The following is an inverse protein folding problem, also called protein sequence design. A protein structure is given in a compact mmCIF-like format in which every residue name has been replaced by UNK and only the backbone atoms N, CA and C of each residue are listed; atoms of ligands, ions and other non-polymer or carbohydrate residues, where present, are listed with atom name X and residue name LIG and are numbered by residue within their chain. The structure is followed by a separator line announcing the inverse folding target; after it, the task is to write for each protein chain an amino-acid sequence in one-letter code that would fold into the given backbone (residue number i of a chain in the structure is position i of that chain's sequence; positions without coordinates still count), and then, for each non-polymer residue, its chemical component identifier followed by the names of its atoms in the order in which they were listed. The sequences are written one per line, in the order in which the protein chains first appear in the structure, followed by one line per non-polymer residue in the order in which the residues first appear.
data_IF_690487694052
#
_entry.id   IF_690487694052
#
_cell.length_a   1.000
_cell.length_b   1.000
_cell.length_c   1.000
_cell.angle_alpha   90.00
_cell.angle_beta   90.00
_cell.angle_gamma   90.00
#
_symmetry.space_group_name_H-M   'P 1'
#
loop_
_entity.id
_entity.type
_entity.pdbx_description
1 polymer ?
#
# COMPACT_ATOMS: atom_id res chain seq x y z
N UNK A 1 -4.96 -29.85 3.32
CA UNK A 1 -6.35 -28.71 3.17
C UNK A 1 -5.46 -27.45 2.69
N UNK A 2 -5.72 -27.04 0.94
CA UNK A 2 -5.40 -25.77 0.86
C UNK A 2 -5.66 -24.58 1.98
N UNK A 3 -4.91 -23.26 2.38
CA UNK A 3 -5.53 -22.26 3.10
C UNK A 3 -6.14 -21.46 2.22
N UNK A 4 -7.56 -21.09 3.36
CA UNK A 4 -8.56 -20.08 2.38
C UNK A 4 -7.79 -19.25 2.88
N UNK A 5 -7.86 -18.28 1.71
CA UNK A 5 -7.78 -17.18 1.67
C UNK A 5 -8.58 -15.84 1.29
N UNK A 6 -8.71 -14.98 2.49
CA UNK A 6 -10.11 -14.02 2.62
C UNK A 6 -9.55 -13.06 1.41
N UNK A 7 -10.85 -12.86 0.79
CA UNK A 7 -11.44 -12.13 -0.79
C UNK A 7 -10.66 -10.78 -0.45
N UNK A 8 -9.72 -10.75 -1.68
CA UNK A 8 -9.18 -9.23 -1.46
C UNK A 8 -9.49 -8.48 -2.60
N UNK A 9 -10.38 -6.81 -1.61
CA UNK A 9 -11.25 -5.55 -2.68
C UNK A 9 -9.95 -4.96 -2.96
N UNK A 10 -10.20 -4.79 -4.51
CA UNK A 10 -9.38 -4.07 -5.39
C UNK A 10 -10.21 -2.58 -5.09
N UNK A 11 -9.93 -1.66 -4.63
CA UNK A 11 -10.29 -0.28 -4.56
C UNK A 11 -9.55 0.93 -5.89
N UNK A 12 -10.63 1.84 -6.39
CA UNK A 12 -10.47 2.26 -7.38
C UNK A 12 -10.70 3.64 -7.48
N UNK A 13 -10.34 4.86 -8.01
CA UNK A 13 -10.96 5.72 -8.26
C UNK A 13 -12.69 5.94 -8.02
N UNK A 14 -13.17 5.03 -8.55
CA UNK A 14 -14.98 5.31 -8.82
C UNK A 14 -15.36 5.07 -7.46
N UNK A 15 -14.67 3.94 -6.67
CA UNK A 15 -15.31 3.10 -5.66
C UNK A 15 -15.61 3.83 -4.53
N UNK A 16 -17.02 3.91 -4.02
CA UNK A 16 -17.66 4.94 -3.68
C UNK A 16 -17.88 4.41 -1.70
N UNK A 17 -16.92 3.10 -2.08
CA UNK A 17 -17.74 2.31 -0.66
C UNK A 17 -16.34 1.69 -0.08
N UNK A 18 -15.56 1.77 1.03
CA UNK A 18 -14.60 1.55 2.07
C UNK A 18 -14.92 0.09 2.51
N UNK A 19 -14.87 -1.57 2.38
CA UNK A 19 -15.64 -2.48 2.46
C UNK A 19 -15.42 -3.19 3.79
N UNK A 20 -14.11 -2.59 4.23
CA UNK A 20 -13.18 -3.15 5.27
C UNK A 20 -12.72 -4.60 4.75
N UNK A 21 -11.06 -5.67 5.79
CA UNK A 21 -11.37 -6.25 5.17
C UNK A 21 -10.01 -6.09 4.58
N UNK A 22 -9.55 -6.75 3.75
CA UNK A 22 -8.28 -7.13 2.87
C UNK A 22 -8.27 -6.16 1.85
N UNK A 23 -7.51 -5.10 1.47
CA UNK A 23 -7.93 -3.98 0.66
C UNK A 23 -6.33 -3.80 -0.39
N UNK A 24 -6.60 -3.96 -1.68
CA UNK A 24 -5.32 -3.39 -2.72
C UNK A 24 -5.43 -2.15 -3.09
N UNK A 25 -4.67 -1.06 -3.35
CA UNK A 25 -5.03 -0.08 -3.65
C UNK A 25 -3.75 1.13 -3.87
N UNK A 26 -3.78 1.63 -5.11
CA UNK A 26 -2.93 2.67 -5.71
C UNK A 26 -2.57 3.61 -3.67
N UNK A 27 -1.44 4.03 -3.97
CA UNK A 27 -1.11 4.69 -2.59
C UNK A 27 -2.16 6.51 -2.75
N UNK A 28 -1.93 6.82 -3.42
CA UNK A 28 -2.41 8.04 -3.58
C UNK A 28 -3.70 7.93 -3.04
N UNK A 29 -4.38 7.01 -3.40
CA UNK A 29 -5.85 6.62 -2.80
C UNK A 29 -6.40 6.58 -0.89
N UNK A 30 -4.88 5.99 -0.84
CA UNK A 30 -4.64 5.88 1.09
C UNK A 30 -4.95 6.62 1.91
N UNK A 31 -5.05 8.09 1.18
CA UNK A 31 -5.24 9.81 1.81
C UNK A 31 -6.46 9.87 2.44
N UNK A 32 -6.38 9.88 3.83
CA UNK A 32 -7.67 9.99 4.79
C UNK A 32 -8.02 8.87 5.34
N UNK A 33 -7.40 7.21 4.79
CA UNK A 33 -7.47 6.25 5.35
C UNK A 33 -6.84 5.80 6.18
N UNK A 34 -7.16 5.15 7.12
CA UNK A 34 -6.58 4.77 8.11
C UNK A 34 -6.63 2.83 8.17
N UNK A 35 -5.67 2.00 8.31
CA UNK A 35 -5.49 0.35 8.35
C UNK A 35 -5.16 -0.01 9.45
N UNK A 36 -5.03 -1.07 9.84
CA UNK A 36 -4.91 -1.86 11.40
C UNK A 36 -3.19 -2.21 10.79
N UNK A 37 -3.13 -2.70 9.17
CA UNK A 37 -1.73 -3.09 9.01
C UNK A 37 -1.76 -3.02 7.50
N UNK A 38 -0.76 -2.80 7.13
CA UNK A 38 -0.31 -2.15 5.72
C UNK A 38 0.91 -2.36 5.26
N UNK A 39 0.67 -3.20 3.84
CA UNK A 39 1.53 -3.52 3.03
C UNK A 39 2.16 -2.64 1.90
N UNK A 40 3.57 -2.33 2.20
CA UNK A 40 3.44 -1.02 0.71
C UNK A 40 4.34 -1.98 -0.12
N UNK A 41 4.13 -2.11 -1.56
CA UNK A 41 4.71 -2.55 -2.31
C UNK A 41 4.98 -1.83 -3.59
N UNK A 42 5.56 -2.31 -4.73
CA UNK A 42 5.62 -2.13 -5.80
C UNK A 42 6.52 -3.33 -6.96
N UNK A 43 6.09 -2.81 -7.66
CA UNK A 43 6.60 -4.03 -8.78
C UNK A 43 6.93 -3.23 -10.21
N UNK A 44 5.99 -2.68 -10.97
CA UNK A 44 6.65 -1.83 -12.24
C UNK A 44 7.18 -0.59 -12.08
N UNK A 45 6.09 0.01 -11.24
CA UNK A 45 6.31 1.87 -10.98
C UNK A 45 6.91 1.66 -9.59
N UNK A 46 8.26 2.08 -9.57
CA UNK A 46 8.99 2.53 -8.43
C UNK A 46 9.48 3.74 -7.40
N UNK A 47 9.24 3.73 -6.19
CA UNK A 47 9.64 5.16 -5.48
C UNK A 47 10.83 5.56 -5.30
N UNK A 48 10.69 6.05 -6.60
CA UNK A 48 12.23 6.86 -6.58
C UNK A 48 12.67 8.03 -5.68
N UNK A 49 14.17 8.35 -5.39
CA UNK A 49 14.66 9.50 -4.73
C UNK A 49 13.73 11.18 -5.72
N UNK A 50 12.44 11.11 -6.06
CA UNK A 50 11.80 11.91 -6.49
C UNK A 50 10.77 12.92 -5.14
N UNK A 51 10.60 14.22 -5.54
CA UNK A 51 9.94 14.38 -4.16
C UNK A 51 8.66 13.86 -4.16
N UNK A 52 8.06 13.74 -5.18
CA UNK A 52 6.60 13.20 -5.50
C UNK A 52 6.80 11.68 -4.85
N UNK A 53 7.23 10.90 -5.13
CA UNK A 53 7.82 9.36 -5.00
C UNK A 53 8.00 9.31 -3.17
N UNK A 54 9.05 10.06 -2.76
CA UNK A 54 9.04 10.09 -1.32
C UNK A 54 7.75 10.61 -0.79
N UNK A 55 6.70 11.54 -1.35
CA UNK A 55 6.26 12.15 -0.37
C UNK A 55 4.27 10.95 -0.46
N UNK A 56 4.49 10.54 -1.68
CA UNK A 56 3.58 9.21 -1.94
C UNK A 56 3.83 7.94 -1.05
N UNK A 57 4.99 7.84 -0.54
CA UNK A 57 5.45 6.40 0.03
C UNK A 57 5.20 7.26 1.71
N UNK A 58 5.92 8.25 1.82
CA UNK A 58 5.75 8.63 3.26
C UNK A 58 3.98 8.76 3.85
N UNK A 59 3.08 9.15 2.67
CA UNK A 59 1.12 9.04 2.97
C UNK A 59 1.14 7.26 3.04
N UNK A 60 1.49 6.95 2.24
CA UNK A 60 1.42 5.29 2.06
C UNK A 60 2.08 4.39 3.58
N UNK A 61 3.07 5.22 4.24
CA UNK A 61 3.48 4.20 5.66
C UNK A 61 2.91 4.90 6.50
N UNK A 62 2.54 5.98 6.83
CA UNK A 62 1.66 6.63 7.93
C UNK A 62 0.25 6.59 7.58
N UNK A 63 -0.09 5.51 7.09
CA UNK A 63 -1.42 4.65 7.15
C UNK A 63 -1.61 3.94 8.01
N UNK A 64 -0.38 2.83 8.70
CA UNK A 64 -0.40 1.46 9.60
C UNK A 64 -0.56 2.10 10.83
N UNK A 65 -1.55 1.85 11.48
CA UNK A 65 -1.77 2.20 13.16
C UNK A 65 -1.63 1.42 14.31
N UNK A 66 -1.02 0.02 13.36
CA UNK A 66 -0.33 -1.06 14.40
C UNK A 66 0.64 -1.71 13.57
N UNK A 67 0.82 -1.75 12.67
CA UNK A 67 1.68 -2.67 11.62
C UNK A 67 2.12 -2.09 9.77
N UNK A 68 3.44 -2.00 9.92
CA UNK A 68 3.71 -1.56 8.82
C UNK A 68 4.36 -3.11 8.09
N UNK A 69 4.29 -3.31 6.98
CA UNK A 69 5.84 -3.76 6.29
C UNK A 69 6.04 -3.40 4.55
N UNK A 70 7.26 -3.62 4.13
CA UNK A 70 7.25 -3.49 2.82
C UNK A 70 7.60 -4.78 2.14
N UNK A 71 7.14 -4.81 0.87
CA UNK A 71 7.71 -6.25 -0.07
C UNK A 71 8.39 -5.29 -1.08
N UNK A 72 9.66 -5.72 -1.13
CA UNK A 72 10.11 -4.88 -3.38
C UNK A 72 10.33 -6.41 -3.68
N UNK A 73 10.75 -6.22 -4.65
CA UNK A 73 11.30 -6.82 -5.59
C UNK A 73 13.11 -6.31 -5.28
N UNK A 74 14.22 -7.13 -5.83
CA UNK A 74 15.61 -6.71 -5.62
C UNK A 74 15.71 -5.19 -6.28
N UNK A 75 16.63 -4.62 -6.09
CA UNK A 75 16.83 -3.28 -6.56
C UNK A 75 15.77 -2.03 -6.23
N UNK A 76 14.23 -2.83 -6.64
CA UNK A 76 13.18 -1.53 -6.12
C UNK A 76 13.04 -1.02 -4.62
N UNK A 77 12.88 0.23 -5.03
CA UNK A 77 12.28 1.07 -3.74
C UNK A 77 13.42 1.40 -2.84
N UNK A 78 14.86 1.68 -3.58
CA UNK A 78 16.11 2.41 -2.85
C UNK A 78 16.20 3.72 -1.69
N UNK A 79 15.09 4.16 -1.69
CA UNK A 79 14.76 5.04 -0.81
C UNK A 79 15.24 4.52 0.81
N UNK A 80 14.61 3.32 0.65
CA UNK A 80 14.47 2.26 1.97
C UNK A 80 15.46 1.47 2.13
N UNK A 81 16.61 1.16 3.26
CA UNK A 81 18.15 0.46 3.10
C UNK A 81 17.46 -0.62 2.94
#
# INVERSE_FOLDING_TARGET
MLPVFPEIQLLKDCDTAYGGGIMALPAYLSKGLEFDAVIVTCIEDDYACSNLDIKLLYVAITRALHKMDIIRLPEKMKLIP
#
